data_IF_477501619423
#
_entry.id   IF_477501619423
#
_cell.length_a   1.000
_cell.length_b   1.000
_cell.length_c   1.000
_cell.angle_alpha   90.00
_cell.angle_beta   90.00
_cell.angle_gamma   90.00
#
_symmetry.space_group_name_H-M   'P 1'
#
loop_
_entity.id
_entity.type
_entity.pdbx_description
1 polymer ?
#
# COMPACT_ATOMS: atom_id res chain seq x y z
N UNK A 1 -14.14 -35.56 3.92
CA UNK A 1 -15.92 -35.81 4.26
C UNK A 1 -16.78 -36.27 2.79
N UNK A 2 -17.71 -37.13 2.78
CA UNK A 2 -18.24 -37.39 1.88
C UNK A 2 -19.92 -36.92 2.30
N UNK A 3 -20.45 -36.34 1.36
CA UNK A 3 -22.10 -35.52 1.18
C UNK A 3 -21.66 -34.90 0.51
N UNK A 4 -22.27 -34.32 -0.50
CA UNK A 4 -24.10 -34.69 -0.80
C UNK A 4 -23.96 -35.06 -2.09
N UNK A 5 -25.25 -36.15 -2.43
CA UNK A 5 -25.60 -36.90 -3.54
C UNK A 5 -27.41 -36.99 -2.96
N UNK A 6 -27.91 -35.93 -3.73
CA UNK A 6 -29.40 -36.12 -4.12
C UNK A 6 -29.64 -35.33 -4.92
N UNK A 7 -29.49 -35.34 -5.79
CA UNK A 7 -31.14 -35.63 -6.56
C UNK A 7 -32.19 -34.67 -6.79
N UNK A 8 -32.05 -33.61 -7.44
CA UNK A 8 -33.55 -33.01 -7.46
C UNK A 8 -33.30 -31.79 -8.18
N UNK A 9 -33.53 -31.70 -9.79
CA UNK A 9 -33.90 -30.76 -10.58
C UNK A 9 -32.55 -29.01 -10.65
N UNK A 10 -31.36 -29.24 -10.08
CA UNK A 10 -30.32 -28.31 -10.10
C UNK A 10 -29.17 -28.89 -11.12
N UNK A 11 -29.53 -28.48 -12.56
CA UNK A 11 -28.39 -28.36 -13.42
C UNK A 11 -26.77 -27.84 -12.63
N UNK A 12 -26.41 -28.45 -12.63
CA UNK A 12 -25.03 -28.26 -11.79
C UNK A 12 -24.70 -27.11 -13.09
N UNK A 13 -24.47 -26.29 -12.41
CA UNK A 13 -23.53 -24.98 -12.79
C UNK A 13 -23.04 -25.01 -14.22
N UNK A 14 -23.04 -24.97 -14.73
CA UNK A 14 -22.20 -24.93 -15.95
C UNK A 14 -20.14 -24.89 -16.00
N UNK A 15 -18.98 -25.67 -15.73
CA UNK A 15 -17.84 -24.64 -15.56
C UNK A 15 -17.59 -23.67 -15.75
N UNK A 16 -18.46 -22.74 -16.70
CA UNK A 16 -18.60 -21.64 -17.56
C UNK A 16 -18.86 -20.55 -16.19
N UNK A 17 -20.18 -21.19 -15.75
CA UNK A 17 -20.76 -20.14 -14.36
C UNK A 17 -20.02 -20.23 -13.51
N UNK A 18 -19.47 -21.22 -13.27
CA UNK A 18 -18.17 -21.59 -11.65
C UNK A 18 -17.06 -20.29 -12.03
N UNK A 19 -17.03 -21.11 -12.89
CA UNK A 19 -15.51 -19.81 -13.61
C UNK A 19 -15.66 -18.52 -13.40
N UNK A 20 -16.85 -17.96 -14.23
CA UNK A 20 -17.20 -16.63 -14.43
C UNK A 20 -17.79 -16.09 -12.66
N UNK A 21 -18.11 -16.45 -11.87
CA UNK A 21 -18.78 -16.08 -10.19
C UNK A 21 -17.34 -16.26 -9.65
N UNK A 22 -16.56 -17.15 -9.62
CA UNK A 22 -14.95 -17.29 -9.10
C UNK A 22 -14.18 -15.75 -9.62
N UNK A 23 -14.15 -15.36 -10.90
CA UNK A 23 -13.67 -14.37 -11.86
C UNK A 23 -14.38 -13.45 -11.33
N UNK A 24 -15.29 -12.86 -11.44
CA UNK A 24 -15.73 -11.92 -10.55
C UNK A 24 -16.19 -11.79 -8.81
N UNK A 25 -15.94 -12.64 -8.14
CA UNK A 25 -15.67 -12.49 -7.01
C UNK A 25 -13.94 -12.18 -6.57
N UNK A 26 -13.13 -12.36 -7.62
CA UNK A 26 -11.38 -12.00 -7.29
C UNK A 26 -11.34 -10.91 -8.23
N UNK A 27 -11.98 -10.18 -9.29
CA UNK A 27 -12.19 -8.67 -9.16
C UNK A 27 -12.85 -7.76 -7.92
N UNK A 28 -13.97 -8.32 -8.38
CA UNK A 28 -14.12 -7.35 -6.67
C UNK A 28 -13.18 -7.53 -5.41
N UNK A 29 -12.36 -8.65 -4.93
CA UNK A 29 -11.85 -9.04 -4.18
C UNK A 29 -10.97 -8.04 -4.68
N UNK A 30 -10.16 -7.79 -5.59
CA UNK A 30 -9.28 -6.62 -6.14
C UNK A 30 -9.11 -5.82 -5.98
N UNK A 31 -10.35 -5.18 -6.60
CA UNK A 31 -10.92 -3.29 -6.73
C UNK A 31 -10.80 -3.05 -5.09
N UNK A 32 -11.46 -3.83 -4.32
CA UNK A 32 -11.41 -3.80 -3.07
C UNK A 32 -10.08 -3.41 -1.81
N UNK A 33 -9.25 -4.44 -2.09
CA UNK A 33 -7.79 -4.24 -1.42
C UNK A 33 -6.71 -3.24 -2.13
N UNK A 34 -7.20 -2.73 -3.78
CA UNK A 34 -6.39 -1.79 -4.03
C UNK A 34 -7.01 -0.85 -3.35
N UNK A 35 -8.11 -0.50 -3.38
CA UNK A 35 -9.09 0.96 -2.31
C UNK A 35 -8.63 0.89 -1.07
N UNK A 36 -8.14 -0.57 -0.30
CA UNK A 36 -7.71 -0.04 1.12
C UNK A 36 -5.84 -0.11 1.12
N UNK A 37 -5.82 -0.55 0.16
CA UNK A 37 -4.00 -0.32 0.09
C UNK A 37 -3.74 1.39 0.19
N UNK A 38 -4.45 1.98 -1.08
CA UNK A 38 -4.37 3.34 -1.41
C UNK A 38 -4.69 4.12 0.37
N UNK A 39 -5.63 3.34 0.75
CA UNK A 39 -5.89 4.66 2.22
C UNK A 39 -4.88 4.05 3.03
N UNK A 40 -4.43 3.04 3.33
CA UNK A 40 -3.20 2.60 3.87
C UNK A 40 -2.12 3.50 3.82
N UNK A 41 -1.70 3.49 2.28
CA UNK A 41 -0.77 4.47 1.84
C UNK A 41 -0.68 5.17 2.37
N UNK A 42 -1.86 6.43 1.88
CA UNK A 42 -2.55 7.96 2.30
C UNK A 42 -1.99 8.09 3.71
N UNK A 43 -2.45 7.31 4.59
CA UNK A 43 -2.16 7.45 6.47
C UNK A 43 -0.59 7.13 6.52
N UNK A 44 -0.42 6.23 6.11
CA UNK A 44 1.49 5.85 6.13
C UNK A 44 2.67 6.90 5.73
N UNK A 45 2.27 7.80 4.63
CA UNK A 45 2.92 8.94 3.77
C UNK A 45 2.61 10.09 4.67
N UNK A 46 0.85 10.63 5.17
CA UNK A 46 1.24 11.35 5.93
C UNK A 46 1.94 11.73 7.35
N UNK A 47 1.87 10.34 8.27
CA UNK A 47 2.33 9.86 9.02
C UNK A 47 3.85 10.35 8.99
N UNK A 48 4.42 10.23 7.85
CA UNK A 48 6.21 10.14 7.39
C UNK A 48 6.21 11.36 7.42
N UNK A 49 5.44 12.07 6.62
CA UNK A 49 5.30 13.55 6.15
C UNK A 49 5.60 14.67 7.39
N UNK A 50 4.71 14.41 8.27
CA UNK A 50 4.38 15.07 9.74
C UNK A 50 5.99 14.93 10.59
N UNK A 51 5.96 13.83 10.71
CA UNK A 51 7.83 13.69 11.26
C UNK A 51 8.54 14.23 10.68
N UNK A 52 8.82 13.99 9.56
CA UNK A 52 9.93 14.85 8.50
C UNK A 52 9.46 16.48 8.32
N UNK A 53 8.41 17.16 8.70
CA UNK A 53 8.17 18.22 8.62
C UNK A 53 8.68 18.88 9.52
N UNK A 54 8.14 18.27 10.89
CA UNK A 54 8.81 19.05 12.09
C UNK A 54 10.39 18.56 12.91
N UNK A 55 10.74 17.55 11.72
CA UNK A 55 12.23 17.62 11.87
C UNK A 55 13.01 18.45 11.00
N UNK A 56 12.43 18.59 9.63
CA UNK A 56 12.89 19.90 9.02
C UNK A 56 12.75 21.32 9.43
N UNK A 57 11.59 21.54 9.93
CA UNK A 57 11.38 22.57 10.44
C UNK A 57 12.56 23.53 12.05
N UNK A 58 12.45 22.32 12.78
CA UNK A 58 13.59 22.49 13.82
C UNK A 58 14.98 22.51 13.28
N UNK A 59 15.47 21.90 12.46
CA UNK A 59 16.67 22.15 12.03
C UNK A 59 16.86 23.76 11.03
N UNK A 60 15.67 24.05 10.20
CA UNK A 60 15.73 25.10 9.55
C UNK A 60 16.20 26.34 10.80
N UNK A 61 15.55 26.36 11.80
CA UNK A 61 15.31 27.45 12.78
C UNK A 61 16.76 27.02 13.40
N UNK A 62 16.94 26.12 13.68
CA UNK A 62 18.46 26.21 14.62
C UNK A 62 19.62 27.09 13.49
N UNK A 63 19.24 26.34 11.48
CA UNK A 63 20.25 26.94 10.72
C UNK A 63 20.18 28.79 10.52
N UNK A 64 18.81 28.99 10.70
CA UNK A 64 18.66 30.50 11.06
C UNK A 64 19.43 31.16 12.67
N UNK A 65 19.28 30.41 12.92
CA UNK A 65 19.31 31.24 14.45
C UNK A 65 20.96 31.39 14.73
N UNK A 66 22.18 30.03 14.03
CA UNK A 66 23.21 30.33 14.31
C UNK A 66 23.51 31.09 13.01
N UNK A 67 23.13 31.28 12.07
CA UNK A 67 23.34 31.97 10.78
C UNK A 67 23.27 33.27 11.14
N UNK A 68 22.62 33.60 11.61
CA UNK A 68 22.28 35.20 11.97
C UNK A 68 22.49 35.78 13.06
N UNK A 69 22.66 34.62 14.22
CA UNK A 69 23.16 35.13 15.76
C UNK A 69 24.63 34.97 15.66
N UNK A 70 25.04 33.88 14.83
CA UNK A 70 26.18 33.12 15.10
C UNK A 70 26.63 32.62 16.36
N UNK A 71 25.56 32.37 16.96
CA UNK A 71 25.66 31.56 18.35
C UNK A 71 25.36 29.72 18.09
N UNK A 72 26.49 29.24 18.91
CA UNK A 72 25.86 27.63 18.59
C UNK A 72 25.04 26.76 19.89
N UNK A 73 25.29 28.40 21.01
CA UNK A 73 24.19 27.29 22.55
C UNK A 73 22.92 28.01 23.04
N UNK A 74 22.06 27.43 23.10
CA UNK A 74 21.10 28.60 23.77
C UNK A 74 20.87 27.80 25.31
N UNK A 75 20.53 29.01 26.21
CA UNK A 75 20.15 28.15 27.76
C UNK A 75 21.12 27.44 28.16
N UNK A 76 22.69 27.38 28.06
CA UNK A 76 23.48 26.43 28.57
C UNK A 76 23.56 25.60 27.79
N UNK A 77 23.15 24.71 26.75
CA UNK A 77 22.76 23.73 25.96
C UNK A 77 23.23 24.21 24.57
N UNK A 78 23.82 23.32 23.56
CA UNK A 78 23.45 23.18 21.89
C UNK A 78 22.15 23.68 21.82
N UNK A 79 22.51 24.46 20.77
CA UNK A 79 20.89 24.63 20.11
C UNK A 79 20.14 23.02 19.43
N UNK A 80 21.36 22.11 18.97
CA UNK A 80 20.26 21.13 18.69
C UNK A 80 19.12 20.39 19.91
N UNK A 81 19.70 20.86 21.36
CA UNK A 81 19.13 19.40 22.19
C UNK A 81 18.43 20.45 22.84
N UNK A 82 18.58 22.03 22.83
CA UNK A 82 16.99 22.94 22.97
C UNK A 82 15.98 22.86 22.31
N UNK A 83 16.29 23.04 21.32
CA UNK A 83 15.19 22.78 19.64
C UNK A 83 15.23 21.80 18.91
N UNK A 84 13.63 21.73 18.87
CA UNK A 84 12.99 20.40 18.81
C UNK A 84 11.86 20.32 17.78
N UNK A 85 11.31 19.10 17.34
CA UNK A 85 10.79 19.36 16.72
C UNK A 85 9.29 19.53 17.18
N UNK A 86 8.76 19.55 18.98
CA UNK A 86 7.81 19.54 19.19
C UNK A 86 7.60 21.35 19.78
N UNK A 87 9.32 21.99 19.91
CA UNK A 87 8.84 23.42 20.01
C UNK A 87 9.63 24.54 19.21
N UNK A 88 9.98 24.30 18.31
CA UNK A 88 10.73 25.06 17.45
C UNK A 88 9.56 26.09 16.92
N UNK A 89 8.41 25.71 16.81
CA UNK A 89 7.18 26.90 16.52
C UNK A 89 7.27 27.77 17.84
N UNK A 90 7.72 27.45 19.47
CA UNK A 90 7.84 28.57 20.54
C UNK A 90 7.74 29.86 20.81
N UNK A 91 7.95 30.63 19.56
CA UNK A 91 8.24 32.08 19.73
C UNK A 91 8.09 32.13 20.75
N UNK A 92 7.97 32.23 22.14
CA UNK A 92 8.18 32.85 22.96
C UNK A 92 9.24 32.38 23.82
N UNK A 93 9.55 31.10 23.95
CA UNK A 93 10.13 30.04 24.38
C UNK A 93 11.57 30.28 24.14
N UNK A 94 11.72 30.29 23.17
CA UNK A 94 13.08 30.12 21.91
C UNK A 94 13.20 32.36 22.05
N UNK A 95 12.49 33.12 21.62
CA UNK A 95 12.96 34.49 22.64
C UNK A 95 13.12 34.60 23.76
N UNK A 96 12.78 34.06 24.93
CA UNK A 96 13.24 34.52 26.24
C UNK A 96 14.68 33.79 26.41
N UNK A 97 14.99 32.70 26.30
CA UNK A 97 16.56 31.90 26.17
C UNK A 97 17.50 32.59 25.10
N UNK A 98 17.24 32.98 24.02
CA UNK A 98 18.03 34.19 23.46
C UNK A 98 18.20 35.51 24.17
N UNK A 99 16.87 35.82 24.55
CA UNK A 99 17.20 37.43 25.36
C UNK A 99 17.75 37.13 26.42
N UNK A 100 18.20 35.99 27.36
CA UNK A 100 18.70 35.81 29.06
C UNK A 100 20.53 35.36 28.40
N UNK A 101 20.08 34.68 27.66
CA UNK A 101 21.97 34.40 26.59
C UNK A 101 22.48 36.21 25.73
N UNK A 102 21.43 36.37 25.27
CA UNK A 102 22.10 38.16 25.36
C UNK A 102 22.51 38.58 26.27
N UNK A 103 21.56 38.81 27.41
CA UNK A 103 21.59 39.34 28.80
C UNK A 103 23.10 38.97 29.43
N UNK A 104 23.58 37.66 29.36
CA UNK A 104 24.37 36.80 29.74
C UNK A 104 26.17 36.94 29.56
N UNK A 105 25.55 37.23 27.75
CA UNK A 105 26.62 37.52 26.98
C UNK A 105 27.16 39.28 26.86
N UNK A 106 26.45 39.50 26.86
CA UNK A 106 26.71 41.16 26.26
C UNK A 106 26.27 42.52 27.23
N UNK A 107 26.18 41.85 28.95
CA UNK A 107 25.67 42.84 29.75
C UNK A 107 26.90 42.43 30.93
N UNK A 108 27.80 43.35 30.84
CA UNK A 108 28.97 43.10 31.93
C UNK A 108 28.00 42.82 33.31
N UNK A 109 27.78 42.35 34.28
CA UNK A 109 28.24 41.79 35.96
C UNK A 109 28.33 43.05 36.68
N UNK A 110 27.20 44.04 37.36
CA UNK A 110 28.38 45.06 38.30
C UNK A 110 27.95 44.08 39.26
N UNK A 111 29.06 44.45 40.61
CA UNK A 111 29.69 44.03 41.88
C UNK A 111 28.42 44.38 42.48
N UNK A 112 27.51 43.61 43.53
CA UNK A 112 26.27 44.13 43.69
C UNK A 112 24.85 44.04 42.71
N UNK A 113 25.12 43.32 42.13
CA UNK A 113 23.92 43.02 40.82
C UNK A 113 23.31 41.41 42.10
N UNK A 114 22.15 41.92 42.08
CA UNK A 114 20.83 40.80 42.65
C UNK A 114 20.36 39.17 41.36
N UNK A 115 21.21 39.69 40.35
CA UNK A 115 20.75 38.50 39.69
C UNK A 115 22.53 37.92 38.39
N UNK A 116 22.42 36.95 38.20
CA UNK A 116 23.33 36.11 37.75
C UNK A 116 23.74 36.17 36.46
N UNK A 117 23.53 37.43 36.31
CA UNK A 117 23.94 37.83 34.51
C UNK A 117 25.29 38.63 34.74
N UNK A 118 26.10 38.39 33.25
CA UNK A 118 26.87 38.66 32.86
C UNK A 118 28.12 37.71 33.31
N UNK A 119 27.71 36.50 33.58
CA UNK A 119 28.93 35.61 33.58
C UNK A 119 29.51 35.18 32.56
N UNK A 120 29.06 35.31 31.27
CA UNK A 120 29.76 34.83 29.82
C UNK A 120 30.06 36.22 29.65
N UNK A 121 30.62 37.72 30.14
CA UNK A 121 30.27 38.35 29.05
C UNK A 121 31.49 38.62 28.21
N UNK A 122 31.16 38.60 26.79
CA UNK A 122 31.83 39.04 25.98
C UNK A 122 31.05 39.89 25.09
N UNK A 123 31.42 41.07 24.89
CA UNK A 123 30.86 42.33 24.12
C UNK A 123 31.51 42.21 22.82
N UNK A 124 32.23 41.36 22.29
CA UNK A 124 32.60 40.83 21.04
C UNK A 124 31.87 39.83 20.23
N UNK A 125 30.92 38.92 21.09
CA UNK A 125 30.48 38.19 20.74
C UNK A 125 29.54 38.37 19.31
N UNK A 126 29.07 38.19 17.94
CA UNK A 126 28.54 38.64 16.99
C UNK A 126 27.01 39.08 17.72
N UNK A 127 25.92 38.09 18.27
CA UNK A 127 25.04 38.46 18.86
C UNK A 127 24.86 40.06 19.83
N UNK A 128 25.60 40.41 20.35
CA UNK A 128 25.87 41.88 20.86
C UNK A 128 26.16 42.88 19.87
N UNK A 129 26.81 42.50 18.71
CA UNK A 129 27.01 43.65 17.46
C UNK A 129 25.34 43.67 16.76
N UNK A 130 25.26 42.30 16.65
CA UNK A 130 23.48 42.40 16.03
C UNK A 130 22.72 43.20 16.39
N UNK A 131 22.41 42.19 17.69
CA UNK A 131 21.36 43.27 18.46
C UNK A 131 21.23 44.56 18.91
N UNK A 132 22.50 45.15 18.76
CA UNK A 132 22.52 46.40 19.28
C UNK A 132 22.79 47.57 18.15
N UNK A 133 23.28 47.22 16.72
CA UNK A 133 23.25 47.30 15.78
C UNK A 133 22.07 47.68 15.38
N UNK A 134 21.61 46.41 14.77
CA UNK A 134 19.90 46.05 14.46
C UNK A 134 18.78 47.14 15.51
N UNK A 135 18.96 47.40 16.91
CA UNK A 135 18.04 48.11 17.56
C UNK A 135 18.16 49.70 17.32
N UNK A 136 19.39 49.85 16.88
CA UNK A 136 19.78 51.57 16.27
C UNK A 136 19.11 52.04 15.22
N UNK A 137 19.64 50.81 14.04
CA UNK A 137 18.80 50.74 12.95
C UNK A 137 17.19 51.14 12.91
N UNK A 138 16.65 50.04 13.60
CA UNK A 138 15.28 50.23 13.73
C UNK A 138 14.44 50.86 14.56
N UNK A 139 15.24 51.55 15.46
CA UNK A 139 14.34 52.24 16.63
C UNK A 139 15.19 53.74 17.17
N UNK A 140 15.72 54.72 15.62
CA UNK A 140 16.41 55.50 15.72
C UNK A 140 15.24 56.94 16.29
N UNK A 141 15.82 56.78 17.71
CA UNK A 141 15.23 57.84 18.82
C UNK A 141 14.11 57.68 19.57
N UNK A 142 13.60 56.27 20.06
CA UNK A 142 12.61 55.86 20.78
C UNK A 142 13.05 54.58 21.96
N UNK A 143 14.80 53.94 21.49
CA UNK A 143 14.66 52.91 22.52
C UNK A 143 14.39 52.11 22.21
N UNK A 144 14.74 50.33 21.53
CA UNK A 144 14.36 49.36 21.64
C UNK A 144 14.93 49.09 22.70
N UNK A 145 13.68 47.69 22.63
CA UNK A 145 13.62 46.37 24.19
C UNK A 145 14.60 45.27 23.30
N UNK A 146 16.07 45.06 23.68
CA UNK A 146 16.45 44.17 22.93
C UNK A 146 15.92 42.39 22.96
N UNK A 147 14.80 42.43 23.87
CA UNK A 147 14.42 41.15 23.78
C UNK A 147 12.84 41.39 22.54
N UNK A 148 12.44 42.60 22.67
CA UNK A 148 11.75 43.04 21.53
C UNK A 148 11.92 42.58 19.99
N UNK A 149 13.40 43.13 19.70
CA UNK A 149 14.08 43.39 18.99
C UNK A 149 14.21 41.76 18.45
N UNK A 150 15.16 40.66 19.49
CA UNK A 150 15.32 39.18 18.78
C UNK A 150 13.99 38.52 19.00
N UNK A 151 12.87 38.77 19.18
CA UNK A 151 11.61 38.69 18.99
C UNK A 151 10.95 38.57 17.62
N UNK A 152 10.84 39.87 17.03
CA UNK A 152 10.67 40.12 15.55
C UNK A 152 11.75 39.45 14.56
N UNK A 153 12.95 38.84 15.30
CA UNK A 153 13.74 38.22 14.54
C UNK A 153 13.37 36.02 14.48
N UNK A 154 13.28 35.69 15.90
CA UNK A 154 12.37 34.76 16.19
C UNK A 154 11.02 34.33 15.63
N UNK A 155 10.20 35.48 14.69
CA UNK A 155 9.39 35.13 14.87
C UNK A 155 9.35 34.98 13.14
N UNK A 156 9.72 35.74 12.44
CA UNK A 156 10.37 34.92 10.74
C UNK A 156 11.23 34.30 10.92
N UNK A 157 12.23 33.58 11.96
CA UNK A 157 12.44 32.59 11.42
C UNK A 157 11.50 30.97 11.74
N UNK A 158 11.13 31.30 12.63
CA UNK A 158 9.88 30.31 13.05
C UNK A 158 9.19 30.25 11.91
N UNK A 159 8.53 31.09 11.32
CA UNK A 159 7.50 31.31 9.71
C UNK A 159 8.44 30.77 8.77
N UNK A 160 9.80 30.84 8.26
CA UNK A 160 10.35 30.03 7.52
C UNK A 160 10.48 28.81 8.06
N UNK A 161 11.08 28.45 9.26
CA UNK A 161 10.85 27.00 9.44
C UNK A 161 9.29 26.23 9.21
N UNK A 162 8.34 26.62 9.65
CA UNK A 162 7.18 26.37 9.64
C UNK A 162 6.72 26.51 7.67
N UNK A 163 7.30 26.86 6.86
CA UNK A 163 7.43 26.88 5.37
C UNK A 163 8.06 26.01 4.79
N UNK A 164 9.27 25.69 5.35
CA UNK A 164 10.19 24.72 5.36
C UNK A 164 9.86 23.13 5.75
N UNK A 165 9.33 23.18 6.67
CA UNK A 165 8.56 22.13 7.37
C UNK A 165 6.88 21.96 6.47
N UNK A 166 6.35 22.45 5.92
CA UNK A 166 5.16 21.78 5.10
C UNK A 166 5.69 21.47 3.75
N UNK A 167 6.83 22.60 3.53
CA UNK A 167 6.99 21.91 1.91
C UNK A 167 7.89 19.93 2.18
N UNK A 168 8.57 20.04 3.57
CA UNK A 168 8.77 18.81 3.74
C UNK A 168 7.69 17.71 3.89
N UNK A 169 6.55 18.11 4.90
CA UNK A 169 5.80 17.06 4.93
C UNK A 169 4.76 16.61 3.61
N UNK A 170 4.39 18.17 2.24
CA UNK A 170 4.35 17.28 1.41
C UNK A 170 5.30 16.68 0.18
N UNK A 171 6.28 16.98 0.36
CA UNK A 171 7.40 16.03 -0.56
C UNK A 171 7.65 14.79 -0.22
N UNK A 172 7.52 14.51 1.35
CA UNK A 172 7.64 13.07 2.09
C UNK A 172 6.10 12.85 2.16
N UNK A 173 5.31 13.06 2.10
CA UNK A 173 3.48 12.65 2.32
C UNK A 173 3.33 11.82 0.75
N UNK A 174 4.28 12.47 -0.36
CA UNK A 174 3.70 12.53 -1.86
C UNK A 174 4.73 11.01 -2.06
N UNK A 175 5.62 11.42 -2.04
CA UNK A 175 6.67 10.38 -2.27
C UNK A 175 6.63 9.28 -1.49
N UNK A 176 6.32 9.12 -0.61
CA UNK A 176 5.65 7.66 0.56
C UNK A 176 4.60 7.03 -0.15
N UNK A 177 3.41 7.80 -0.08
CA UNK A 177 2.35 7.46 -1.07
C UNK A 177 2.54 7.02 -2.18
N UNK A 178 3.15 7.13 -3.35
CA UNK A 178 3.58 6.88 -4.41
C UNK A 178 3.92 5.64 -4.40
N UNK A 179 5.20 5.34 -3.29
CA UNK A 179 5.59 4.07 -3.12
C UNK A 179 4.91 2.73 -2.52
N UNK A 180 4.40 3.43 -1.82
CA UNK A 180 3.60 2.28 -0.64
C UNK A 180 2.50 1.91 -1.84
N UNK A 181 1.68 2.90 -2.23
CA UNK A 181 0.69 2.96 -3.72
C UNK A 181 1.17 1.67 -4.78
N UNK A 182 2.44 2.14 -5.53
CA UNK A 182 2.89 1.14 -6.02
C UNK A 182 3.25 -0.28 -5.96
N UNK A 183 3.97 -0.19 -4.32
CA UNK A 183 4.59 -1.81 -3.80
C UNK A 183 3.14 -2.76 -3.61
N UNK A 184 2.04 -1.88 -3.44
CA UNK A 184 0.52 -2.47 -2.76
C UNK A 184 0.18 -2.98 -3.66
N UNK A 185 -0.31 -2.06 -4.77
CA UNK A 185 -0.95 -2.63 -5.99
C UNK A 185 -0.23 -3.69 -7.03
N UNK A 186 1.11 -3.54 -6.94
CA UNK A 186 1.67 -4.40 -7.04
C UNK A 186 1.63 -5.83 -7.11
N UNK A 187 1.78 -6.04 -5.49
CA UNK A 187 1.52 -7.50 -4.69
C UNK A 187 0.23 -7.63 -4.86
N UNK A 188 -0.63 -7.24 -4.81
CA UNK A 188 -2.24 -7.44 -5.46
C UNK A 188 -2.64 -8.34 -6.55
N UNK A 189 -1.57 -7.34 -7.63
CA UNK A 189 -1.73 -7.88 -8.62
C UNK A 189 -1.37 -8.84 -9.11
N UNK A 190 -0.20 -9.35 -8.57
CA UNK A 190 0.92 -10.67 -8.63
C UNK A 190 0.11 -11.60 -8.01
N UNK A 191 -0.78 -11.50 -6.75
CA UNK A 191 -1.65 -12.57 -5.86
C UNK A 191 -2.83 -12.55 -7.32
N UNK A 192 -3.50 -11.84 -7.56
CA UNK A 192 -4.70 -11.47 -8.48
C UNK A 192 -4.26 -12.69 -9.72
N UNK A 193 -2.82 -12.42 -10.46
CA UNK A 193 -2.44 -13.42 -11.74
C UNK A 193 -2.28 -14.55 -11.14
N UNK A 194 -1.74 -14.95 -10.19
CA UNK A 194 -1.56 -16.39 -9.36
C UNK A 194 -3.08 -16.48 -9.23
N UNK A 195 -3.74 -16.59 -9.05
CA UNK A 195 -5.42 -16.89 -8.62
C UNK A 195 -6.37 -16.88 -9.76
N UNK A 196 -6.01 -15.94 -10.54
CA UNK A 196 -6.35 -15.99 -12.04
C UNK A 196 -6.21 -17.67 -12.44
N UNK A 197 -4.56 -17.59 -12.86
CA UNK A 197 -3.89 -19.02 -13.38
C UNK A 197 -4.23 -20.41 -12.98
N UNK A 198 -4.82 -20.11 -11.69
CA UNK A 198 -5.06 -21.03 -10.72
C UNK A 198 -6.73 -21.64 -10.93
N UNK A 199 -7.78 -20.57 -11.00
CA UNK A 199 -8.96 -20.61 -11.76
C UNK A 199 -8.97 -21.35 -13.02
N UNK A 200 -8.38 -21.07 -14.14
CA UNK A 200 -8.33 -20.93 -15.22
C UNK A 200 -7.75 -22.82 -15.62
N UNK A 201 -6.77 -22.95 -14.89
CA UNK A 201 -6.15 -24.46 -14.79
C UNK A 201 -7.08 -25.87 -14.39
N UNK A 202 -8.00 -24.97 -12.86
CA UNK A 202 -9.00 -25.83 -12.45
C UNK A 202 -10.14 -25.67 -13.65
N UNK A 203 -10.71 -25.12 -14.46
CA UNK A 203 -11.32 -24.98 -15.60
C UNK A 203 -11.00 -26.32 -16.41
N UNK A 204 -9.76 -26.30 -16.94
CA UNK A 204 -9.13 -26.93 -17.84
C UNK A 204 -9.20 -28.25 -17.24
N UNK A 205 -9.02 -28.66 -16.18
CA UNK A 205 -9.14 -29.72 -15.65
C UNK A 205 -10.41 -30.19 -15.47
N UNK A 206 -11.39 -29.77 -15.26
CA UNK A 206 -12.97 -30.33 -15.35
C UNK A 206 -13.12 -30.21 -16.99
N UNK A 207 -13.02 -29.36 -17.24
CA UNK A 207 -13.01 -29.87 -18.99
C UNK A 207 -12.22 -30.98 -19.71
N UNK A 208 -11.51 -31.14 -19.01
CA UNK A 208 -10.50 -32.35 -19.37
C UNK A 208 -11.24 -33.79 -19.08
N UNK A 209 -11.48 -33.88 -17.77
CA UNK A 209 -12.16 -34.65 -16.77
C UNK A 209 -13.70 -34.69 -17.55
N UNK A 210 -14.17 -33.89 -18.46
CA UNK A 210 -16.02 -34.66 -18.76
C UNK A 210 -15.71 -34.71 -20.27
N UNK A 211 -14.33 -34.51 -20.86
CA UNK A 211 -14.02 -35.16 -22.15
C UNK A 211 -13.89 -36.35 -22.27
N UNK A 212 -12.72 -37.15 -21.38
CA UNK A 212 -12.34 -38.16 -20.79
C UNK A 212 -13.97 -38.80 -20.88
N UNK A 213 -14.78 -38.86 -20.25
CA UNK A 213 -16.15 -39.41 -19.76
C UNK A 213 -16.59 -39.36 -21.06
N UNK A 214 -17.01 -38.46 -21.44
CA UNK A 214 -17.63 -38.24 -22.91
C UNK A 214 -17.15 -39.15 -24.03
N UNK A 215 -15.82 -39.35 -23.77
CA UNK A 215 -15.25 -40.41 -24.90
C UNK A 215 -15.47 -42.48 -24.28
N UNK A 216 -15.18 -42.20 -23.28
CA UNK A 216 -15.54 -43.96 -22.60
C UNK A 216 -16.94 -43.78 -22.80
N UNK A 217 -17.55 -42.85 -22.59
CA UNK A 217 -19.55 -43.29 -23.05
C UNK A 217 -19.96 -43.44 -24.23
N UNK A 218 -18.97 -42.71 -25.27
CA UNK A 218 -19.24 -43.13 -26.90
C UNK A 218 -18.11 -44.35 -27.14
N UNK A 219 -17.88 -44.62 -26.60
CA UNK A 219 -16.57 -45.71 -26.81
C UNK A 219 -17.50 -46.75 -26.53
N UNK A 220 -18.05 -46.92 -24.96
CA UNK A 220 -19.11 -47.96 -24.67
C UNK A 220 -20.20 -48.00 -25.78
N UNK A 221 -21.05 -47.12 -26.41
CA UNK A 221 -21.98 -46.86 -26.91
C UNK A 221 -22.12 -47.60 -28.21
N UNK A 222 -20.78 -46.76 -28.98
CA UNK A 222 -20.60 -47.70 -30.31
C UNK A 222 -20.28 -49.24 -30.24
N UNK A 223 -19.72 -49.61 -28.70
CA UNK A 223 -19.41 -51.18 -28.73
C UNK A 223 -21.12 -51.47 -28.46
N UNK A 224 -21.88 -51.55 -28.06
CA UNK A 224 -23.53 -51.87 -27.61
C UNK A 224 -23.92 -51.79 -29.24
N UNK A 225 -23.36 -50.90 -29.99
CA UNK A 225 -23.95 -51.12 -31.38
C UNK A 225 -23.63 -51.81 -32.59
N UNK A 226 -22.42 -52.14 -32.19
CA UNK A 226 -21.64 -53.17 -33.08
C UNK A 226 -22.02 -54.69 -33.24
N UNK A 227 -22.20 -54.54 -31.31
CA UNK A 227 -22.99 -56.22 -30.94
C UNK A 227 -23.80 -56.49 -31.47
N UNK A 228 -24.77 -55.28 -31.51
CA UNK A 228 -26.55 -55.59 -31.84
C UNK A 228 -26.39 -55.50 -33.42
N UNK A 229 -25.62 -55.56 -34.54
CA UNK A 229 -25.41 -55.45 -35.69
C UNK A 229 -24.85 -56.87 -36.34
N UNK A 230 -23.71 -56.91 -35.25
CA UNK A 230 -23.25 -58.53 -35.21
C UNK A 230 -25.02 -59.94 -35.29
N UNK A 231 -25.36 -59.22 -33.73
CA UNK A 231 -26.38 -60.23 -33.31
C UNK A 231 -27.72 -60.18 -34.34
N UNK A 232 -27.85 -59.00 -34.77
CA UNK A 232 -28.94 -59.34 -35.61
C UNK A 232 -28.84 -59.72 -37.14
N UNK A 233 -27.02 -59.60 -37.63
CA UNK A 233 -26.67 -60.87 -39.04
C UNK A 233 -27.19 -62.06 -38.72
N UNK A 234 -26.26 -62.30 -37.69
CA UNK A 234 -26.31 -63.45 -37.02
C UNK A 234 -27.46 -64.56 -36.93
N UNK A 235 -29.08 -63.37 -36.51
CA UNK A 235 -29.92 -63.80 -36.16
C UNK A 235 -30.63 -64.53 -37.35
N UNK A 236 -30.68 -63.35 -38.47
CA UNK A 236 -31.37 -63.51 -39.91
C UNK A 236 -30.41 -64.46 -40.44
N UNK A 237 -29.16 -64.85 -40.14
CA UNK A 237 -28.80 -65.74 -41.11
C UNK A 237 -28.86 -67.73 -40.55
N UNK A 238 -29.04 -67.42 -38.83
CA UNK A 238 -29.47 -68.52 -38.30
C UNK A 238 -31.09 -68.82 -38.93
N UNK A 239 -31.80 -67.56 -39.48
CA UNK A 239 -33.19 -68.01 -39.44
C UNK A 239 -33.48 -68.33 -41.38
N UNK A 240 -32.56 -67.90 -41.96
CA UNK A 240 -32.16 -68.37 -43.08
C UNK A 240 -32.26 -69.63 -43.49
N UNK A 241 -30.86 -70.61 -42.66
CA UNK A 241 -30.78 -71.34 -42.54
C UNK A 241 -31.59 -72.58 -42.00
N UNK A 242 -32.44 -72.47 -40.99
CA UNK A 242 -33.38 -73.13 -40.30
C UNK A 242 -34.46 -73.47 -41.34
N UNK A 243 -35.13 -72.42 -42.63
CA UNK A 243 -35.66 -72.30 -43.30
C UNK A 243 -35.53 -73.37 -44.23
N UNK A 244 -34.21 -73.18 -44.89
CA UNK A 244 -33.19 -74.07 -45.67
C UNK A 244 -33.82 -75.58 -45.73
N UNK A 245 -33.10 -75.45 -44.41
CA UNK A 245 -33.31 -77.22 -43.77
C UNK A 245 -34.67 -77.48 -43.70
N UNK A 246 -36.05 -77.14 -43.41
CA UNK A 246 -36.86 -77.28 -43.70
C UNK A 246 -37.41 -77.63 -45.14
N UNK A 247 -37.18 -76.35 -46.18
CA UNK A 247 -37.56 -77.24 -47.39
C UNK A 247 -36.55 -77.84 -48.12
N UNK A 248 -35.70 -77.78 -47.41
CA UNK A 248 -34.80 -79.59 -48.17
C UNK A 248 -35.72 -81.23 -47.37
N UNK A 249 -35.81 -80.96 -46.31
CA UNK A 249 -36.43 -82.24 -45.99
C UNK A 249 -37.68 -82.58 -46.85
N UNK A 250 -38.85 -81.23 -47.04
CA UNK A 250 -40.06 -81.49 -48.01
C UNK A 250 -39.65 -81.86 -49.18
N UNK A 251 -38.49 -81.88 -50.01
CA UNK A 251 -37.72 -81.90 -51.30
C UNK A 251 -37.87 -83.65 -51.25
N UNK A 252 -36.86 -84.13 -50.46
CA UNK A 252 -35.91 -85.38 -50.15
C UNK A 252 -37.65 -86.12 -49.54
N UNK A 253 -38.75 -85.36 -49.31
CA UNK A 253 -39.85 -86.39 -48.91
C UNK A 253 -41.03 -86.66 -50.33
N UNK A 254 -40.47 -85.74 -51.41
CA UNK A 254 -41.70 -85.72 -52.61
C UNK A 254 -40.66 -86.99 -53.31
N UNK A 255 -39.03 -86.80 -53.43
CA UNK A 255 -38.33 -88.34 -54.20
C UNK A 255 -38.59 -89.43 -54.11
N UNK A 256 -39.27 -89.92 -52.84
CA UNK A 256 -39.80 -90.79 -52.57
C UNK A 256 -41.51 -91.57 -52.60
N UNK A 257 -41.56 -91.26 -53.74
CA UNK A 257 -43.36 -91.37 -54.06
C UNK A 257 -43.46 -91.37 -55.83
N UNK A 258 -42.21 -92.08 -56.26
CA UNK A 258 -42.73 -92.77 -57.32
C UNK A 258 -43.16 -93.95 -57.32
#
# INVERSE_FOLDING_TARGET
MKCTQNLGGIVAPSSGVLGGIAEGALIVWKDAEIVAAIAAAKEAGMAAGIKAGEAAGATRLIELIQSTFKIKNIAGEALGSFINPENYTSVSIITEALSNDYLDICIRSLPGSLRDVGVRYNSSSPICTFVEVGMVAKNAGTGGSPKNFIETYVQSFVSQAETTAEMAVQKVTKDATTTLTAQKTGAINTIFMSKQTAIIASVVAILKKKNEEKTRIYKTIRRIDVMYLVFFDVGRINTTNTMNSKNSQHITKYNNYT
#
